data_IF_194656997339
#
_entry.id   IF_194656997339
#
_cell.length_a   1.000
_cell.length_b   1.000
_cell.length_c   1.000
_cell.angle_alpha   90.00
_cell.angle_beta   90.00
_cell.angle_gamma   90.00
#
_symmetry.space_group_name_H-M   'P 1'
#
loop_
_entity.id
_entity.type
_entity.pdbx_description
1 polymer ?
#
# COMPACT_ATOMS: atom_id res chain seq x y z
N UNK A 1 17.21 1.58 1.26
CA UNK A 1 17.23 2.32 -0.05
C UNK A 1 17.90 1.71 -0.70
N UNK A 2 17.35 1.69 -2.17
CA UNK A 2 18.66 0.98 -3.53
C UNK A 2 19.02 1.81 -4.29
N UNK A 3 20.36 1.26 -3.93
CA UNK A 3 21.64 2.33 -4.71
C UNK A 3 21.93 2.22 -6.09
N UNK A 4 21.14 3.05 -6.92
CA UNK A 4 21.69 2.87 -8.09
C UNK A 4 23.17 4.61 -8.20
N UNK A 5 24.76 3.90 -8.46
CA UNK A 5 25.23 5.43 -8.82
C UNK A 5 25.00 6.19 -10.28
N UNK A 6 24.87 7.17 -10.60
CA UNK A 6 24.90 7.42 -11.82
C UNK A 6 25.96 9.10 -11.88
N UNK A 7 27.16 9.02 -12.32
CA UNK A 7 27.83 10.13 -12.58
C UNK A 7 27.52 11.14 -14.16
N UNK A 8 27.38 11.90 -13.97
CA UNK A 8 27.58 13.05 -15.12
C UNK A 8 28.27 14.27 -14.88
N UNK A 9 29.30 15.04 -15.63
CA UNK A 9 29.24 16.14 -15.33
C UNK A 9 28.81 17.58 -16.35
N UNK A 10 28.30 18.40 -16.28
CA UNK A 10 28.22 19.08 -17.17
C UNK A 10 28.11 20.84 -16.12
N UNK A 11 28.71 21.88 -16.59
CA UNK A 11 29.08 22.92 -16.27
C UNK A 11 28.34 24.53 -17.47
N UNK A 12 27.94 25.30 -16.56
CA UNK A 12 27.16 27.42 -17.01
C UNK A 12 27.49 27.15 -18.69
N UNK A 13 26.48 27.88 -18.96
CA UNK A 13 26.00 29.30 -18.62
C UNK A 13 26.96 30.36 -19.46
N UNK A 14 26.07 31.69 -19.67
CA UNK A 14 24.79 32.52 -20.38
C UNK A 14 24.95 33.67 -20.85
N UNK A 15 23.71 33.83 -20.84
CA UNK A 15 23.06 35.34 -21.58
C UNK A 15 21.75 35.80 -22.01
N UNK A 16 21.18 36.62 -22.31
CA UNK A 16 21.24 38.30 -21.35
C UNK A 16 19.77 39.19 -21.94
N UNK A 17 19.76 40.18 -20.81
CA UNK A 17 18.45 41.22 -21.31
C UNK A 17 17.10 40.52 -21.80
N UNK A 18 15.89 41.31 -21.04
CA UNK A 18 15.69 42.64 -20.37
C UNK A 18 14.83 43.44 -22.07
N UNK A 19 14.32 44.00 -21.79
CA UNK A 19 13.36 44.60 -21.24
C UNK A 19 11.47 44.34 -21.12
N UNK A 20 10.80 44.68 -20.33
CA UNK A 20 10.16 46.33 -19.94
C UNK A 20 9.23 46.40 -18.70
N UNK A 21 7.53 47.12 -19.25
CA UNK A 21 6.93 47.22 -18.14
C UNK A 21 5.43 46.80 -18.69
N UNK A 22 4.45 46.77 -17.42
CA UNK A 22 3.01 47.42 -16.67
C UNK A 22 3.02 47.37 -15.73
N UNK A 23 2.35 47.89 -15.10
CA UNK A 23 1.49 47.86 -13.58
C UNK A 23 0.52 47.24 -13.54
N UNK A 24 0.73 46.69 -12.49
CA UNK A 24 -0.84 46.19 -11.54
C UNK A 24 -0.86 46.19 -10.28
N UNK A 25 -1.56 46.98 -9.88
CA UNK A 25 -1.56 47.10 -8.11
C UNK A 25 -2.84 45.72 -7.70
N UNK A 26 -1.85 44.68 -7.52
CA UNK A 26 -3.07 43.53 -6.86
C UNK A 26 -3.05 43.47 -5.40
N UNK A 27 -4.43 44.31 -5.18
CA UNK A 27 -4.90 43.79 -3.62
C UNK A 27 -4.63 42.74 -3.24
N UNK A 28 -3.56 41.65 -2.75
CA UNK A 28 -3.38 40.88 -2.16
C UNK A 28 -4.36 40.61 -0.71
N UNK A 29 -5.46 40.53 -0.92
CA UNK A 29 -5.97 40.58 0.96
C UNK A 29 -6.43 38.59 0.86
N UNK A 30 -5.72 38.51 1.93
CA UNK A 30 -5.26 37.44 2.46
C UNK A 30 -6.09 37.08 2.71
N UNK A 31 -7.64 36.68 2.55
CA UNK A 31 -8.53 36.41 3.19
C UNK A 31 -8.21 34.32 3.27
N UNK A 32 -7.58 34.08 4.42
CA UNK A 32 -7.69 32.47 4.72
C UNK A 32 -8.64 31.86 4.68
N UNK A 33 -9.00 31.44 3.72
CA UNK A 33 -10.19 30.20 3.78
C UNK A 33 -10.42 28.94 5.01
N UNK A 34 -10.91 28.73 5.67
CA UNK A 34 -10.87 28.06 6.88
C UNK A 34 -10.46 26.84 6.04
N UNK A 35 -9.75 25.39 6.13
CA UNK A 35 -9.04 24.21 6.02
C UNK A 35 -10.38 23.41 5.88
N UNK A 36 -10.56 23.04 5.04
CA UNK A 36 -11.76 21.86 4.57
C UNK A 36 -11.87 20.80 6.05
N UNK A 37 -12.49 20.76 7.25
CA UNK A 37 -12.16 19.90 8.50
C UNK A 37 -12.39 18.26 8.30
N UNK A 38 -11.97 18.11 7.03
CA UNK A 38 -12.18 16.00 6.72
C UNK A 38 -10.42 15.35 6.82
N UNK A 39 -9.73 16.02 7.38
CA UNK A 39 -8.81 14.84 7.42
C UNK A 39 -8.84 13.91 8.58
N UNK A 40 -8.87 13.03 9.11
CA UNK A 40 -9.13 12.12 9.81
C UNK A 40 -7.26 12.43 10.92
N UNK A 41 -7.17 13.10 11.85
CA UNK A 41 -6.15 13.34 12.61
C UNK A 41 -5.00 12.36 12.26
N UNK A 42 -3.96 12.55 11.93
CA UNK A 42 -3.00 11.59 12.08
C UNK A 42 -2.32 11.09 13.70
N UNK A 43 -2.48 12.07 14.28
CA UNK A 43 -2.52 12.21 15.63
C UNK A 43 -2.97 11.33 16.66
N UNK A 44 -3.99 10.33 15.61
CA UNK A 44 -4.67 9.01 16.58
C UNK A 44 -3.75 7.49 16.21
N UNK A 45 -2.87 7.97 15.21
CA UNK A 45 -2.11 6.37 14.58
C UNK A 45 -1.36 5.93 16.19
N UNK A 46 -1.27 4.67 16.42
CA UNK A 46 -0.15 4.32 17.09
C UNK A 46 1.29 4.00 16.50
N UNK A 47 2.18 4.86 17.04
CA UNK A 47 4.00 4.22 16.09
C UNK A 47 4.09 3.29 15.75
N UNK A 48 4.50 3.13 14.26
CA UNK A 48 4.78 1.56 14.33
C UNK A 48 5.97 1.11 15.03
N UNK A 49 6.06 0.39 15.18
CA UNK A 49 6.95 -0.31 15.83
C UNK A 49 8.30 -0.86 15.44
N UNK A 50 9.82 -0.08 15.15
CA UNK A 50 10.89 -0.06 14.11
C UNK A 50 12.31 -1.41 14.88
N UNK A 51 11.63 -2.16 16.25
CA UNK A 51 12.98 -2.59 16.90
C UNK A 51 13.02 -4.03 16.13
N UNK A 52 13.73 -4.15 15.35
CA UNK A 52 14.40 -5.62 15.36
C UNK A 52 13.01 -6.63 14.70
N UNK A 53 12.19 -6.01 14.43
CA UNK A 53 11.38 -6.68 13.62
C UNK A 53 11.45 -7.50 11.93
N UNK A 54 12.87 -8.42 12.11
CA UNK A 54 12.83 -8.76 10.76
C UNK A 54 11.65 -10.63 10.77
N UNK A 55 11.00 -9.95 9.62
CA UNK A 55 9.49 -10.74 9.74
C UNK A 55 9.36 -10.60 7.91
N UNK A 56 9.62 -12.17 7.46
CA UNK A 56 9.20 -12.41 6.43
C UNK A 56 7.55 -13.39 6.16
N UNK A 57 7.43 -13.38 5.14
CA UNK A 57 5.99 -14.25 5.25
C UNK A 57 6.10 -14.76 3.30
N UNK A 58 6.37 -13.81 2.67
CA UNK A 58 6.82 -14.56 1.15
C UNK A 58 8.43 -14.72 0.58
N UNK A 59 9.13 -13.81 1.22
CA UNK A 59 10.84 -14.00 0.94
C UNK A 59 11.44 -12.46 1.73
N UNK A 60 12.36 -12.92 2.22
CA UNK A 60 13.07 -11.71 3.16
C UNK A 60 13.87 -11.08 2.30
N UNK A 61 13.98 -10.78 1.53
CA UNK A 61 14.61 -9.47 -0.42
C UNK A 61 13.26 -8.57 -0.20
N UNK A 62 12.60 -8.84 0.31
CA UNK A 62 11.89 -7.55 0.39
C UNK A 62 11.31 -7.19 1.86
N UNK A 63 12.00 -7.33 2.92
CA UNK A 63 12.29 -6.67 4.30
C UNK A 63 12.90 -5.30 4.21
N UNK A 64 11.69 -4.32 4.75
CA UNK A 64 11.83 -2.82 4.23
C UNK A 64 13.65 -2.76 5.33
N UNK A 65 14.20 -2.07 4.76
CA UNK A 65 15.52 -1.60 5.47
C UNK A 65 15.43 -0.26 6.07
N UNK A 66 14.17 0.13 6.24
CA UNK A 66 14.22 1.33 6.69
C UNK A 66 12.37 1.94 6.70
N UNK A 67 11.70 2.73 7.93
CA UNK A 67 10.25 3.23 7.60
C UNK A 67 9.94 3.41 6.26
N UNK A 68 8.71 2.71 5.49
CA UNK A 68 9.25 2.60 3.77
C UNK A 68 7.47 2.85 3.89
N UNK A 69 7.24 4.43 3.13
CA UNK A 69 6.43 4.91 2.89
C UNK A 69 6.12 4.44 1.13
N UNK A 70 4.80 3.92 0.83
CA UNK A 70 4.47 3.75 -0.47
C UNK A 70 2.73 4.24 -0.66
N UNK A 71 2.82 4.37 -2.00
CA UNK A 71 1.29 4.94 -2.54
C UNK A 71 0.55 3.67 -3.51
N UNK A 72 -0.81 3.14 -3.17
CA UNK A 72 -1.58 2.27 -3.88
C UNK A 72 -2.21 3.15 -4.70
N UNK A 73 -1.63 2.91 -6.42
CA UNK A 73 -2.87 3.35 -7.00
C UNK A 73 -4.15 2.81 -7.62
N UNK A 74 -5.08 2.85 -7.07
CA UNK A 74 -5.94 2.61 -8.07
C UNK A 74 -6.45 3.22 -8.86
N UNK A 75 -7.31 2.46 -9.96
CA UNK A 75 -7.80 2.85 -11.20
C UNK A 75 -9.16 2.55 -11.23
N UNK A 76 -10.12 3.05 -12.17
CA UNK A 76 -11.15 2.50 -12.58
C UNK A 76 -11.21 1.95 -13.75
N UNK A 77 -11.88 1.00 -13.54
CA UNK A 77 -11.57 -0.02 -15.25
C UNK A 77 -13.25 -0.81 -15.12
N UNK A 78 -14.10 -0.63 -16.30
CA UNK A 78 -15.54 -0.78 -16.33
C UNK A 78 -16.28 -1.16 -14.84
N UNK A 79 -16.65 0.09 -14.37
CA UNK A 79 -17.35 0.41 -12.97
C UNK A 79 -17.40 0.19 -12.11
N UNK A 80 -15.61 -0.20 -11.87
CA UNK A 80 -15.16 -1.51 -10.76
C UNK A 80 -13.22 -0.55 -10.48
N UNK A 81 -13.17 -0.27 -9.21
CA UNK A 81 -12.05 0.25 -9.12
C UNK A 81 -11.16 -1.03 -8.50
N UNK A 82 -9.91 -1.16 -8.84
CA UNK A 82 -8.82 -1.92 -8.65
C UNK A 82 -7.45 -1.20 -8.84
N UNK A 83 -6.94 -1.54 -7.58
CA UNK A 83 -5.29 -1.38 -7.34
C UNK A 83 -4.43 -1.89 -8.66
N UNK A 84 -4.06 -0.52 -9.31
CA UNK A 84 -3.28 -0.73 -10.80
C UNK A 84 -1.76 -1.00 -10.91
N UNK A 85 -0.87 -0.22 -8.76
CA UNK A 85 0.44 -0.69 -9.49
C UNK A 85 0.42 0.32 -8.34
N UNK A 86 1.91 0.16 -7.59
CA UNK A 86 2.20 0.84 -6.17
C UNK A 86 3.64 1.05 -6.49
N UNK A 87 3.78 2.53 -6.33
CA UNK A 87 4.45 3.29 -6.15
C UNK A 87 5.23 3.78 -5.06
N UNK A 88 6.70 4.38 -4.96
CA UNK A 88 7.59 5.01 -3.52
C UNK A 88 6.52 6.22 -3.98
N UNK A 89 6.30 6.56 -2.34
CA UNK A 89 5.60 8.08 -2.19
C UNK A 89 6.42 9.00 -1.64
N UNK A 90 7.74 8.99 -1.63
CA UNK A 90 8.47 10.24 -2.42
C UNK A 90 9.02 10.97 -3.63
N UNK A 91 9.10 9.96 -4.49
CA UNK A 91 9.34 9.91 -5.63
C UNK A 91 8.49 10.01 -6.85
N UNK A 92 7.18 9.25 -6.58
CA UNK A 92 6.33 9.01 -7.41
C UNK A 92 6.70 7.54 -8.05
N UNK A 93 7.60 7.22 -8.14
CA UNK A 93 8.50 5.78 -8.83
C UNK A 93 7.59 4.77 -8.57
N UNK A 94 6.88 3.99 -10.15
CA UNK A 94 6.26 2.97 -9.82
C UNK A 94 7.37 1.36 -9.75
N UNK A 95 7.13 1.15 -8.16
CA UNK A 95 7.66 0.10 -7.93
C UNK A 95 7.37 -1.21 -8.21
N UNK A 96 6.13 -1.59 -7.95
CA UNK A 96 5.25 -2.26 -8.97
C UNK A 96 4.14 -2.15 -9.89
N UNK A 97 3.71 -2.81 -10.46
CA UNK A 97 2.74 -3.28 -11.19
C UNK A 97 1.86 -4.26 -11.16
N UNK A 98 0.22 -4.08 -10.77
CA UNK A 98 -0.61 -4.88 -10.38
C UNK A 98 -1.35 -5.54 -11.70
N UNK A 99 -1.02 -6.56 -12.40
CA UNK A 99 -1.79 -7.60 -13.49
C UNK A 99 -2.63 -8.32 -13.33
N UNK A 100 -3.81 -8.04 -13.36
CA UNK A 100 -4.94 -9.14 -13.23
C UNK A 100 -5.26 -9.82 -14.32
N UNK A 101 -5.29 -11.54 -14.25
CA UNK A 101 -5.28 -12.04 -15.52
C UNK A 101 -7.13 -12.58 -15.79
N UNK A 102 -7.20 -12.09 -16.86
CA UNK A 102 -8.50 -12.07 -17.35
C UNK A 102 -9.09 -13.52 -17.69
N UNK A 103 -10.16 -13.45 -17.55
CA UNK A 103 -11.18 -14.78 -18.16
C UNK A 103 -11.04 -16.04 -17.05
N UNK A 104 -10.00 -16.17 -15.63
CA UNK A 104 -10.06 -17.02 -15.09
C UNK A 104 -11.15 -17.22 -13.59
N UNK A 105 -11.38 -18.25 -13.59
CA UNK A 105 -12.55 -19.24 -12.29
C UNK A 105 -12.37 -18.42 -11.18
N UNK A 106 -11.07 -17.57 -11.07
CA UNK A 106 -10.32 -17.84 -9.64
C UNK A 106 -9.55 -16.28 -9.97
N UNK A 107 -10.36 -15.32 -9.36
CA UNK A 107 -9.51 -13.83 -9.01
C UNK A 107 -8.53 -13.53 -9.16
N UNK A 108 -7.47 -13.80 -10.05
CA UNK A 108 -5.77 -13.70 -9.96
C UNK A 108 -5.19 -12.67 -10.22
N UNK A 109 -4.30 -12.07 -9.21
CA UNK A 109 -3.44 -10.61 -9.37
C UNK A 109 -2.33 -10.98 -9.06
N UNK A 110 -1.34 -11.01 -9.95
CA UNK A 110 0.06 -10.85 -10.09
C UNK A 110 1.00 -9.63 -9.73
N UNK A 111 1.52 -9.51 -8.54
CA UNK A 111 2.48 -8.38 -8.58
C UNK A 111 4.10 -8.42 -9.57
N UNK A 112 3.64 -7.74 -10.28
CA UNK A 112 5.23 -7.42 -11.10
C UNK A 112 6.11 -6.37 -11.25
N UNK A 113 7.27 -6.73 -10.90
CA UNK A 113 8.73 -5.62 -10.76
C UNK A 113 8.61 -4.37 -11.80
N UNK A 114 9.75 -3.59 -12.13
CA UNK A 114 9.54 -2.58 -13.23
C UNK A 114 10.14 -3.32 -14.67
N UNK A 115 10.31 -5.00 -14.49
CA UNK A 115 11.26 -5.29 -15.36
C UNK A 115 9.94 -5.92 -15.87
N UNK A 116 9.08 -6.20 -15.30
CA UNK A 116 7.71 -7.04 -15.70
C UNK A 116 7.96 -8.45 -15.86
N UNK A 117 8.87 -9.17 -14.43
CA UNK A 117 9.03 -10.03 -13.74
C UNK A 117 7.84 -10.54 -12.66
N UNK A 118 7.59 -11.45 -12.26
CA UNK A 118 6.32 -11.70 -11.82
C UNK A 118 6.99 -12.18 -10.50
N UNK A 119 6.87 -11.13 -9.22
CA UNK A 119 6.69 -11.48 -7.91
C UNK A 119 6.42 -12.08 -7.30
N UNK A 120 5.26 -12.13 -7.27
CA UNK A 120 4.04 -12.66 -6.37
C UNK A 120 3.13 -12.99 -6.73
N UNK A 121 2.41 -13.86 -6.80
CA UNK A 121 0.34 -13.95 -7.59
C UNK A 121 -0.23 -14.00 -5.68
N UNK A 122 -1.57 -13.41 -5.95
CA UNK A 122 -2.67 -13.42 -5.12
C UNK A 122 -3.92 -14.10 -6.15
N UNK A 123 -4.11 -15.25 -5.23
CA UNK A 123 -5.60 -15.69 -6.03
C UNK A 123 -6.37 -15.87 -5.09
N UNK A 124 -7.87 -15.44 -5.33
CA UNK A 124 -9.17 -15.70 -4.81
C UNK A 124 -10.05 -16.59 -5.03
N UNK A 125 -10.82 -17.36 -4.02
CA UNK A 125 -11.99 -18.31 -4.57
C UNK A 125 -13.05 -17.40 -4.96
N UNK A 126 -13.83 -17.62 -5.96
CA UNK A 126 -15.03 -16.52 -6.56
C UNK A 126 -16.57 -16.51 -5.15
N UNK A 127 -16.69 -17.43 -4.42
CA UNK A 127 -17.67 -17.30 -3.26
C UNK A 127 -17.38 -15.69 -2.31
N UNK A 128 -17.86 -14.98 -3.05
CA UNK A 128 -17.63 -13.54 -2.20
C UNK A 128 -19.09 -13.82 -2.02
N UNK A 129 -19.48 -14.31 -0.38
CA UNK A 129 -20.39 -13.70 0.22
C UNK A 129 -20.85 -12.93 1.96
N UNK A 130 -19.76 -13.52 2.52
CA UNK A 130 -19.18 -13.37 3.95
C UNK A 130 -17.61 -12.86 4.09
N UNK A 131 -16.90 -14.13 3.56
CA UNK A 131 -15.84 -14.70 3.74
C UNK A 131 -14.77 -14.72 2.66
N UNK A 132 -13.77 -13.91 2.79
CA UNK A 132 -13.05 -14.17 1.57
C UNK A 132 -12.20 -14.58 1.89
N UNK A 133 -11.14 -15.88 0.68
CA UNK A 133 -9.99 -16.73 1.12
C UNK A 133 -8.94 -16.15 0.08
N UNK A 134 -7.56 -15.84 0.67
CA UNK A 134 -6.90 -15.14 -0.24
C UNK A 134 -5.40 -16.23 0.14
N UNK A 135 -4.65 -16.64 -1.12
CA UNK A 135 -3.90 -17.38 -0.81
C UNK A 135 -2.78 -16.67 -1.91
N UNK A 136 -1.19 -16.71 -1.20
CA UNK A 136 -0.14 -15.73 -1.67
C UNK A 136 0.75 -17.09 -2.47
N UNK A 137 1.27 -16.64 -3.46
CA UNK A 137 2.20 -17.65 -4.35
C UNK A 137 3.41 -16.82 -4.95
N UNK A 138 4.95 -17.28 -4.21
CA UNK A 138 6.26 -16.94 -4.77
C UNK A 138 6.47 -16.92 -6.40
N UNK A 139 7.13 -16.14 -6.69
CA UNK A 139 7.86 -15.89 -7.44
C UNK A 139 8.27 -17.73 -9.23
N UNK A 140 8.31 -18.45 -7.64
CA UNK A 140 8.63 -19.97 -8.59
C UNK A 140 7.33 -20.22 -9.28
N UNK A 141 7.65 -20.89 -10.67
CA UNK A 141 6.86 -21.10 -11.16
C UNK A 141 6.14 -22.52 -10.52
N UNK A 142 4.57 -22.98 -10.60
CA UNK A 142 3.97 -24.32 -10.35
C UNK A 142 4.17 -24.54 -8.88
N UNK A 143 4.33 -23.78 -7.81
CA UNK A 143 3.78 -24.05 -6.26
C UNK A 143 2.99 -24.61 -6.37
N UNK A 144 1.96 -25.91 -6.00
CA UNK A 144 0.40 -26.28 -5.69
C UNK A 144 -0.11 -25.61 -4.15
N UNK A 145 1.56 -25.19 -3.27
CA UNK A 145 1.41 -25.15 -1.97
C UNK A 145 1.42 -23.42 -1.93
N UNK A 146 0.82 -22.69 -1.77
CA UNK A 146 0.95 -21.21 -1.31
C UNK A 146 2.15 -20.96 -0.20
N UNK A 147 2.49 -19.50 -0.82
CA UNK A 147 3.44 -19.43 0.78
C UNK A 147 3.01 -19.25 1.99
N UNK A 148 1.72 -18.40 1.73
CA UNK A 148 1.18 -17.96 3.30
C UNK A 148 -0.76 -18.05 2.52
N UNK A 149 -1.83 -18.27 3.45
CA UNK A 149 -3.15 -18.09 3.17
C UNK A 149 -3.40 -17.16 4.00
N UNK A 150 -4.92 -15.90 4.06
CA UNK A 150 -5.42 -15.59 4.71
C UNK A 150 -6.92 -14.96 4.62
N UNK A 151 -7.74 -15.21 5.21
CA UNK A 151 -9.09 -14.29 4.95
C UNK A 151 -9.54 -13.12 5.30
N UNK A 152 -10.06 -12.26 4.59
CA UNK A 152 -10.92 -11.52 5.16
C UNK A 152 -12.91 -11.81 5.28
N UNK A 153 -13.12 -11.09 6.15
CA UNK A 153 -14.31 -11.50 7.37
C UNK A 153 -14.94 -10.43 7.84
N UNK A 154 -15.80 -9.95 7.10
CA UNK A 154 -16.91 -8.60 7.23
C UNK A 154 -15.51 -7.60 7.81
N UNK A 155 -14.88 -6.99 6.37
CA UNK A 155 -13.88 -5.75 6.26
C UNK A 155 -12.73 -6.48 7.37
N UNK A 156 -12.48 -7.41 8.27
CA UNK A 156 -11.58 -7.51 9.07
C UNK A 156 -10.30 -8.93 8.54
N UNK A 157 -8.99 -8.81 8.39
CA UNK A 157 -7.91 -9.20 8.24
C UNK A 157 -7.95 -10.71 9.10
N UNK A 158 -7.87 -12.12 8.70
CA UNK A 158 -6.92 -12.72 9.66
C UNK A 158 -6.03 -13.49 8.76
N UNK A 159 -4.69 -14.25 8.97
CA UNK A 159 -3.85 -14.55 8.62
C UNK A 159 -3.04 -15.29 10.12
N UNK A 160 -2.65 -16.45 9.37
CA UNK A 160 -1.50 -17.24 10.56
C UNK A 160 -0.05 -17.67 9.37
N UNK A 161 0.81 -17.84 9.69
CA UNK A 161 1.96 -17.57 8.60
C UNK A 161 2.82 -18.10 10.09
N UNK A 162 3.94 -19.05 9.56
CA UNK A 162 5.48 -18.55 9.83
C UNK A 162 6.41 -17.58 9.05
N UNK A 163 6.51 -17.30 10.36
CA UNK A 163 8.08 -16.41 9.91
C UNK A 163 9.22 -17.07 9.13
N UNK A 164 9.47 -16.47 7.94
CA UNK A 164 10.75 -17.32 6.97
C UNK A 164 12.01 -17.17 7.83
N UNK A 165 12.02 -16.23 8.86
CA UNK A 165 13.57 -15.74 9.32
C UNK A 165 13.16 -16.22 10.84
N UNK A 166 12.75 -17.17 11.28
CA UNK A 166 12.73 -17.65 13.19
C UNK A 166 11.84 -18.14 12.98
N UNK A 167 11.07 -19.22 11.63
CA UNK A 167 10.20 -20.05 11.60
C UNK A 167 8.99 -20.17 12.78
N UNK A 168 9.17 -18.74 13.38
CA UNK A 168 7.99 -18.89 14.86
C UNK A 168 6.43 -18.60 13.90
N UNK A 169 5.78 -19.25 14.53
CA UNK A 169 4.45 -19.19 13.73
C UNK A 169 3.61 -17.80 14.37
N UNK A 170 3.22 -16.42 13.47
CA UNK A 170 2.62 -15.65 13.91
C UNK A 170 1.60 -14.96 13.01
N UNK A 171 0.79 -14.45 13.84
CA UNK A 171 -0.98 -13.90 13.38
C UNK A 171 -0.46 -12.78 13.17
N UNK A 172 -1.35 -11.81 12.17
CA UNK A 172 -1.93 -10.86 11.66
C UNK A 172 -3.15 -10.37 11.03
N UNK A 173 -3.55 -9.33 11.62
CA UNK A 173 -5.02 -8.72 11.46
C UNK A 173 -5.09 -6.97 11.35
N UNK A 174 -6.44 -6.99 11.50
CA UNK A 174 -6.67 -5.58 11.16
C UNK A 174 -7.39 -5.09 12.22
N UNK A 175 -7.33 -3.47 11.99
CA UNK A 175 -7.89 -2.75 13.13
C UNK A 175 -8.19 -1.48 12.20
N UNK A 176 -8.72 -0.64 12.91
CA UNK A 176 -9.53 0.85 12.38
C UNK A 176 -10.79 0.93 11.15
N UNK A 177 -11.25 1.92 10.78
CA UNK A 177 -12.90 2.72 10.23
C UNK A 177 -12.30 3.44 9.16
N UNK A 178 -13.24 3.37 8.53
CA UNK A 178 -13.57 4.53 7.39
C UNK A 178 -12.34 4.91 6.47
N UNK A 179 -11.79 3.94 6.12
CA UNK A 179 -10.28 3.82 5.30
C UNK A 179 -9.11 4.35 5.88
N UNK A 180 -8.80 4.52 7.30
CA UNK A 180 -7.32 4.31 7.93
C UNK A 180 -7.30 3.02 8.77
N UNK A 181 -6.61 2.13 8.32
CA UNK A 181 -6.41 0.66 8.75
C UNK A 181 -5.03 0.22 9.52
N UNK A 182 -4.65 0.00 10.58
CA UNK A 182 -3.46 -0.70 10.96
C UNK A 182 -3.82 -2.44 10.60
N UNK A 183 -2.07 -2.40 10.31
CA UNK A 183 -2.18 -4.32 10.13
C UNK A 183 -1.09 -4.08 11.35
N UNK A 184 -1.61 -5.32 12.14
CA UNK A 184 -0.73 -5.14 13.28
C UNK A 184 -0.34 -6.84 13.44
N UNK A 185 0.48 -7.02 13.77
CA UNK A 185 1.19 -8.44 14.52
C UNK A 185 1.02 -9.22 15.48
N UNK A 186 1.09 -10.28 15.60
CA UNK A 186 1.18 -11.02 16.97
C UNK A 186 1.95 -12.00 16.99
N UNK A 187 3.23 -12.20 17.18
CA UNK A 187 4.00 -13.17 17.48
C UNK A 187 3.38 -14.37 18.62
N UNK A 188 3.59 -15.87 18.07
CA UNK A 188 3.60 -16.83 19.14
C UNK A 188 1.96 -17.27 18.62
N UNK A 189 1.52 -18.06 19.43
CA UNK A 189 0.03 -18.28 19.41
C UNK A 189 -0.71 -18.43 20.86
N UNK A 190 -0.02 -17.91 22.33
CA UNK A 190 -0.88 -17.44 23.13
C UNK A 190 -1.52 -16.36 22.95
N UNK A 191 -2.46 -15.80 24.01
CA UNK A 191 -3.29 -14.84 23.96
C UNK A 191 -2.85 -13.37 24.53
N UNK A 192 -1.79 -13.37 25.47
CA UNK A 192 -1.24 -12.85 26.24
C UNK A 192 0.20 -12.49 25.60
N UNK A 193 0.53 -12.44 24.35
CA UNK A 193 1.35 -11.70 23.35
C UNK A 193 1.08 -10.70 22.38
N UNK A 194 2.03 -9.24 22.89
CA UNK A 194 0.82 -8.16 21.91
C UNK A 194 0.91 -7.91 20.67
N UNK A 195 0.05 -7.14 20.68
CA UNK A 195 -0.54 -6.93 19.54
C UNK A 195 0.30 -5.69 18.91
N UNK A 196 1.61 -5.92 17.97
CA UNK A 196 2.49 -4.87 17.39
C UNK A 196 1.97 -4.30 16.26
N UNK A 197 1.84 -2.73 15.91
CA UNK A 197 1.62 -2.58 14.65
C UNK A 197 3.13 -2.27 13.36
N UNK A 198 2.62 -3.09 12.61
CA UNK A 198 3.35 -3.18 11.38
C UNK A 198 2.76 -2.53 10.02
N UNK A 199 2.25 -2.08 9.91
CA UNK A 199 1.66 -0.57 8.65
C UNK A 199 0.20 0.15 8.61
N UNK A 200 0.33 0.74 8.69
CA UNK A 200 -1.36 1.42 7.92
C UNK A 200 -1.29 1.73 6.86
N UNK A 201 -2.36 1.24 6.27
CA UNK A 201 -2.94 2.05 5.02
C UNK A 201 -4.01 3.06 4.81
N UNK A 202 -3.65 4.00 4.64
CA UNK A 202 -4.94 5.14 4.64
C UNK A 202 -5.20 5.81 3.76
N UNK A 203 -6.24 6.31 3.49
CA UNK A 203 -6.84 6.92 2.01
C UNK A 203 -5.78 8.00 1.62
N UNK A 204 -5.49 8.68 0.38
CA UNK A 204 -4.43 8.71 0.01
C UNK A 204 -4.70 10.56 0.07
N UNK A 205 -4.04 11.55 0.47
CA UNK A 205 -4.33 12.84 0.61
C UNK A 205 -4.71 13.36 -0.36
N UNK A 206 -5.41 14.82 0.09
CA UNK A 206 -6.19 15.63 -1.89
C UNK A 206 -4.69 16.30 -2.49
N UNK A 207 -4.99 15.94 -3.80
CA UNK A 207 -3.76 16.22 -4.38
C UNK A 207 -2.55 15.31 -4.85
N UNK A 208 -3.23 13.96 -4.01
CA UNK A 208 -2.45 12.85 -4.40
C UNK A 208 -3.40 11.87 -5.76
N UNK A 209 -2.47 11.27 -6.14
CA UNK A 209 -3.21 10.33 -7.46
C UNK A 209 -4.44 9.71 -6.58
N UNK A 210 -5.10 8.94 -6.98
CA UNK A 210 -6.20 8.56 -6.58
C UNK A 210 -5.75 6.79 -5.62
N UNK A 211 -6.01 6.68 -5.29
CA UNK A 211 -5.15 5.51 -4.27
C UNK A 211 -5.33 5.48 -3.14
N UNK A 212 -4.79 4.59 -1.72
CA UNK A 212 -4.47 5.00 -0.49
C UNK A 212 -2.85 5.26 -0.53
N UNK A 213 -2.27 5.71 0.54
CA UNK A 213 -1.13 5.74 1.20
C UNK A 213 -0.69 4.92 2.13
N UNK A 214 0.48 4.07 2.13
CA UNK A 214 1.02 2.96 2.88
C UNK A 214 2.17 2.96 3.38
N UNK A 215 2.17 3.20 4.80
CA UNK A 215 3.80 3.33 5.84
C UNK A 215 4.02 1.38 6.55
N UNK A 216 4.60 1.24 6.16
CA UNK A 216 5.24 0.13 6.58
C UNK A 216 6.89 -0.02 7.20
N UNK A 217 6.27 -0.82 8.29
CA UNK A 217 7.49 -0.76 9.55
C UNK A 217 9.03 -1.33 8.93
N UNK A 218 9.82 -0.45 9.43
CA UNK A 218 11.30 -1.50 9.65
C UNK A 218 11.32 -2.96 9.46
N UNK A 219 11.92 -3.93 8.72
CA UNK A 219 12.32 -5.48 8.74
C UNK A 219 10.77 -6.17 8.51
N UNK A 220 10.37 -5.28 8.01
CA UNK A 220 8.90 -5.95 7.73
C UNK A 220 8.93 -6.64 5.57
N UNK A 221 8.60 -7.16 5.82
CA UNK A 221 8.19 -7.81 3.74
C UNK A 221 7.50 -6.98 3.35
N UNK A 222 7.57 -6.02 2.57
CA UNK A 222 6.90 -5.26 1.95
C UNK A 222 5.93 -5.88 1.39
N UNK A 223 6.41 -6.53 0.58
CA UNK A 223 5.27 -7.23 -0.54
C UNK A 223 4.45 -7.96 0.09
N UNK A 224 4.46 -8.53 1.70
CA UNK A 224 2.97 -9.09 2.17
C UNK A 224 2.47 -8.35 2.10
N UNK A 225 3.24 -7.02 2.98
CA UNK A 225 1.69 -6.16 3.28
C UNK A 225 1.00 -5.30 2.22
N UNK A 226 1.63 -5.20 0.93
CA UNK A 226 1.09 -4.94 -0.32
C UNK A 226 0.04 -5.85 -0.56
N UNK A 227 0.19 -7.14 -0.91
CA UNK A 227 -0.84 -8.33 -1.05
C UNK A 227 -1.89 -8.24 -0.07
N UNK A 228 -1.59 -8.01 1.17
CA UNK A 228 -2.75 -7.92 2.03
C UNK A 228 -3.47 -6.24 2.02
N UNK A 229 -2.73 -5.56 1.77
CA UNK A 229 -3.42 -3.95 1.40
C UNK A 229 -4.53 -4.57 0.00
N UNK A 230 -3.65 -4.91 -1.27
CA UNK A 230 -4.54 -5.30 -2.33
C UNK A 230 -5.90 -6.08 -2.25
N UNK A 231 -5.74 -7.47 -1.09
CA UNK A 231 -7.40 -8.13 -0.64
C UNK A 231 -7.89 -7.09 0.40
N UNK A 232 -7.93 -6.30 0.70
CA UNK A 232 -8.53 -5.43 1.95
C UNK A 232 -9.29 -4.77 0.76
N UNK A 233 -8.67 -3.75 0.09
CA UNK A 233 -9.28 -2.49 -0.83
C UNK A 233 -10.38 -4.02 -2.00
N UNK A 234 -10.01 -4.55 -2.39
CA UNK A 234 -10.89 -6.00 -2.53
C UNK A 234 -12.28 -6.47 -2.01
N UNK A 235 -12.11 -6.36 -0.88
CA UNK A 235 -13.21 -7.17 0.00
C UNK A 235 -14.07 -5.73 0.78
N UNK A 236 -13.52 -4.31 0.20
CA UNK A 236 -14.16 -2.97 0.78
C UNK A 236 -14.42 -2.11 -0.28
N UNK A 237 -14.36 -2.40 -1.31
CA UNK A 237 -14.33 -1.70 -2.67
C UNK A 237 -15.18 -0.36 -2.77
N UNK A 238 -16.79 -0.86 -2.28
CA UNK A 238 -17.58 0.35 -2.15
C UNK A 238 -17.21 1.26 -0.66
N UNK A 239 -17.07 0.61 0.37
CA UNK A 239 -17.06 1.59 1.37
C UNK A 239 -15.94 2.74 1.58
N UNK A 240 -14.57 2.88 1.40
CA UNK A 240 -14.46 3.52 1.22
C UNK A 240 -14.09 4.56 0.52
N UNK A 241 -15.21 5.09 -0.61
CA UNK A 241 -15.72 5.74 -1.63
C UNK A 241 -16.73 6.60 -1.42
N UNK A 242 -17.72 5.82 -0.76
CA UNK A 242 -18.88 6.37 -0.37
C UNK A 242 -18.80 7.42 -0.14
N UNK A 243 -17.99 7.91 0.54
CA UNK A 243 -17.49 9.07 1.67
C UNK A 243 -17.18 10.18 0.99
N UNK A 244 -16.41 9.60 -0.23
CA UNK A 244 -16.29 11.01 -1.17
C UNK A 244 -17.01 11.61 -1.90
N UNK A 245 -18.42 10.86 -2.15
CA UNK A 245 -19.95 11.26 -3.25
C UNK A 245 -20.55 12.69 -2.86
N UNK A 246 -19.61 13.35 -2.91
CA UNK A 246 -19.86 15.03 -3.05
C UNK A 246 -19.04 15.34 -4.42
N UNK A 247 -18.77 14.91 -5.17
CA UNK A 247 -18.93 16.00 -6.62
C UNK A 247 -19.95 15.93 -7.71
N UNK A 248 -19.91 16.72 -7.12
CA UNK A 248 -21.15 17.81 -8.33
C UNK A 248 -20.49 17.31 -9.56
N UNK A 249 -20.91 17.04 -10.76
CA UNK A 249 -21.17 16.79 -11.75
C UNK A 249 -20.87 18.80 -12.81
#
# INVERSE_FOLDING_TARGET
MFHCRSVNKSATAPSKRSTSLRRSVSYSALLSLPAPTWTPSSTKRRPLETQHLGLAALDAGYCCHELTKLHLKVKCRLDRQVVGGVLEYATGQTLFKVREKPLSLHRQRTLVDTTEVPVATLRTNALRRYKATYSSFLRTKMSKTPAFKFTMTHGKLQMIFSDIMTSETCRLGSEGEQGDIEIWLQRGLSADTVRQPIAHMYSAPPGSPLGYSLDIAEGVDAVMIILVCIAIHDSEPDRMWRASSNFVW
#
